data_IF_398342716030
#
_entry.id   IF_398342716030
#
_cell.length_a   1.000
_cell.length_b   1.000
_cell.length_c   1.000
_cell.angle_alpha   90.00
_cell.angle_beta   90.00
_cell.angle_gamma   90.00
#
_symmetry.space_group_name_H-M   'P 1'
#
loop_
_entity.id
_entity.type
_entity.pdbx_description
1 polymer ?
#
# COMPACT_ATOMS: atom_id res chain seq x y z
N UNK A 1 -11.92 43.27 -0.57
CA UNK A 1 -10.54 42.00 0.43
C UNK A 1 -10.76 41.33 1.20
N UNK A 2 -11.49 40.87 2.02
CA UNK A 2 -11.80 39.31 2.83
C UNK A 2 -12.27 38.63 2.41
N UNK A 3 -13.21 38.58 1.01
CA UNK A 3 -13.57 37.52 0.85
C UNK A 3 -12.65 36.55 -0.54
N UNK A 4 -11.63 37.18 -1.12
CA UNK A 4 -10.98 36.96 -2.13
C UNK A 4 -9.82 35.97 -1.15
N UNK A 5 -9.39 36.78 -0.17
CA UNK A 5 -8.75 36.12 1.00
C UNK A 5 -9.20 34.47 1.47
N UNK A 6 -10.18 34.44 1.76
CA UNK A 6 -11.13 33.19 1.98
C UNK A 6 -11.22 32.07 0.61
N UNK A 7 -11.18 32.46 -0.33
CA UNK A 7 -11.68 32.43 -1.75
C UNK A 7 -10.14 31.63 -2.23
N UNK A 8 -8.68 31.94 -1.89
CA UNK A 8 -7.18 31.61 -1.51
C UNK A 8 -7.14 30.54 -0.62
N UNK A 9 -7.70 30.93 0.99
CA UNK A 9 -6.97 30.02 2.04
C UNK A 9 -7.92 28.62 1.56
N UNK A 10 -9.35 28.65 1.34
CA UNK A 10 -9.70 27.22 0.79
C UNK A 10 -8.84 26.64 -0.57
N UNK A 11 -8.92 27.26 -1.47
CA UNK A 11 -8.07 26.63 -2.40
C UNK A 11 -6.62 26.05 -1.91
N UNK A 12 -5.76 26.41 -1.30
CA UNK A 12 -4.93 26.11 -0.30
C UNK A 12 -5.08 24.60 0.08
N UNK A 13 -6.37 24.90 0.89
CA UNK A 13 -6.32 23.92 1.57
C UNK A 13 -7.47 22.51 1.09
N UNK A 14 -8.04 22.84 -0.15
CA UNK A 14 -8.31 21.82 -0.64
C UNK A 14 -7.28 21.14 -1.45
N UNK A 15 -5.91 21.83 -2.10
CA UNK A 15 -5.16 21.27 -2.65
C UNK A 15 -4.34 20.60 -1.68
N UNK A 16 -3.90 21.18 0.04
CA UNK A 16 -3.45 20.15 0.70
C UNK A 16 -3.74 19.02 0.75
N UNK A 17 -5.36 18.89 0.87
CA UNK A 17 -6.48 17.45 1.41
C UNK A 17 -5.89 16.88 0.04
N UNK A 18 -5.82 17.27 -1.43
CA UNK A 18 -5.70 16.42 -2.99
C UNK A 18 -4.42 15.51 -2.71
N UNK A 19 -3.43 16.76 -2.24
CA UNK A 19 -1.96 15.88 -2.19
C UNK A 19 -1.64 14.94 -0.98
N UNK A 20 -2.58 15.21 -0.01
CA UNK A 20 -2.47 14.31 1.37
C UNK A 20 -3.25 12.92 0.82
N UNK A 21 -4.48 12.92 0.20
CA UNK A 21 -5.17 11.86 -0.81
C UNK A 21 -4.23 11.19 -1.71
N UNK A 22 -3.90 12.01 -2.54
CA UNK A 22 -3.10 11.32 -3.70
C UNK A 22 -1.60 10.20 -2.59
N UNK A 23 -1.13 11.33 -1.82
CA UNK A 23 -0.05 10.40 -1.16
C UNK A 23 -0.41 9.05 -0.15
N UNK A 24 -1.58 9.47 0.55
CA UNK A 24 -2.14 8.42 1.18
C UNK A 24 -2.61 7.07 0.20
N UNK A 25 -2.99 7.21 -0.65
CA UNK A 25 -3.57 6.54 -1.84
C UNK A 25 -2.60 5.80 -3.20
N UNK A 26 -1.29 6.51 -2.65
CA UNK A 26 -0.12 5.70 -3.14
C UNK A 26 0.25 4.78 -3.00
N UNK A 27 -0.40 4.68 -1.27
CA UNK A 27 0.36 3.45 -0.50
C UNK A 27 -1.07 2.34 -0.56
N UNK A 28 -1.61 2.74 -1.76
CA UNK A 28 -2.29 1.52 -2.42
C UNK A 28 -2.20 1.55 -3.58
N UNK A 29 -0.84 1.63 -3.81
CA UNK A 29 0.34 1.41 -5.10
C UNK A 29 -0.32 -0.51 -4.70
N UNK A 30 -1.18 -1.04 -5.12
CA UNK A 30 -1.46 -2.69 -5.86
C UNK A 30 -0.10 -2.59 -6.45
N UNK A 31 0.76 -3.10 -6.48
CA UNK A 31 1.93 -3.36 -7.14
C UNK A 31 1.39 -4.66 -7.61
N UNK A 32 0.45 -4.31 -8.57
CA UNK A 32 0.19 -5.21 -9.59
C UNK A 32 1.69 -5.00 -11.14
N UNK A 33 2.46 -5.03 -10.41
CA UNK A 33 3.39 -5.92 -10.98
C UNK A 33 3.04 -7.09 -11.68
N UNK A 34 2.70 -7.15 -11.90
CA UNK A 34 1.20 -8.35 -12.53
C UNK A 34 2.40 -9.35 -13.58
N UNK A 35 3.24 -8.92 -13.46
CA UNK A 35 4.08 -9.87 -14.53
C UNK A 35 4.88 -10.74 -14.24
N UNK A 36 5.19 -10.87 -12.42
CA UNK A 36 6.84 -11.77 -11.86
C UNK A 36 6.39 -12.55 -10.93
N UNK A 37 5.65 -12.54 -10.06
CA UNK A 37 5.46 -13.56 -8.72
C UNK A 37 4.58 -14.80 -9.00
N UNK A 38 4.59 -15.49 -9.71
CA UNK A 38 3.57 -16.44 -10.15
C UNK A 38 3.81 -17.45 -9.22
N UNK A 39 4.90 -17.72 -7.75
CA UNK A 39 5.45 -18.38 -7.02
C UNK A 39 4.62 -18.75 -5.60
N UNK A 40 3.78 -17.73 -5.31
CA UNK A 40 2.53 -17.83 -4.65
C UNK A 40 1.24 -17.92 -5.55
N UNK A 41 0.05 -18.71 -4.95
CA UNK A 41 -0.89 -18.86 -5.36
C UNK A 41 -1.95 -17.54 -4.61
N UNK A 42 -2.77 -16.80 -5.26
CA UNK A 42 -3.64 -15.75 -4.94
C UNK A 42 -4.93 -16.28 -3.75
N UNK A 43 -4.69 -17.60 -3.83
CA UNK A 43 -5.53 -18.36 -2.46
C UNK A 43 -4.75 -18.14 -1.27
N UNK A 44 -3.53 -18.52 -1.50
CA UNK A 44 -2.11 -18.62 -0.13
C UNK A 44 -2.03 -17.03 -0.10
N UNK A 45 -1.77 -15.87 -0.40
CA UNK A 45 -1.71 -14.58 -0.48
C UNK A 45 -3.05 -14.46 0.47
N UNK A 46 -4.01 -14.78 -0.14
CA UNK A 46 -5.78 -14.24 0.66
C UNK A 46 -5.66 -14.85 2.26
N UNK A 47 -5.31 -16.16 2.66
CA UNK A 47 -5.05 -17.21 3.43
C UNK A 47 -3.69 -16.40 4.54
N UNK A 48 -2.72 -15.82 3.75
CA UNK A 48 -1.56 -15.21 4.66
C UNK A 48 -2.06 -13.58 5.15
N UNK A 49 -2.68 -12.95 4.24
CA UNK A 49 -3.90 -11.72 4.56
C UNK A 49 -5.11 -12.25 5.87
N UNK A 50 -5.43 -13.27 5.92
CA UNK A 50 -6.47 -13.04 7.26
C UNK A 50 -5.80 -13.75 8.02
N UNK A 51 -4.90 -14.36 8.19
CA UNK A 51 -4.05 -15.19 9.22
C UNK A 51 -3.52 -13.94 9.81
N UNK A 52 -2.72 -13.03 9.53
CA UNK A 52 -1.90 -11.60 9.79
C UNK A 52 -2.86 -10.67 9.90
N UNK A 53 -4.23 -10.68 10.00
CA UNK A 53 -4.88 -9.25 10.07
C UNK A 53 -4.74 -8.39 8.97
N UNK A 54 -4.17 -8.29 8.23
CA UNK A 54 -3.83 -7.34 6.96
C UNK A 54 -4.09 -7.58 5.93
N UNK A 55 -4.60 -6.68 4.83
CA UNK A 55 -4.29 -6.89 3.65
C UNK A 55 -3.27 -6.12 2.80
N UNK A 56 -1.94 -5.88 3.78
CA UNK A 56 -0.91 -5.08 3.42
C UNK A 56 0.12 -6.33 3.01
N UNK A 57 0.03 -6.61 1.89
CA UNK A 57 1.53 -8.01 1.65
C UNK A 57 2.29 -7.04 0.29
N UNK A 58 3.39 -7.63 0.52
CA UNK A 58 4.27 -7.13 -0.32
C UNK A 58 5.09 -8.36 -0.94
N UNK A 59 5.17 -8.84 -1.73
CA UNK A 59 5.75 -9.72 -2.79
C UNK A 59 6.45 -9.42 -3.20
N UNK A 60 7.80 -10.28 -3.13
CA UNK A 60 8.97 -10.64 -3.86
C UNK A 60 9.52 -11.33 -4.65
N UNK A 61 10.34 -11.92 -5.54
CA UNK A 61 11.21 -13.21 -6.08
C UNK A 61 11.20 -14.20 -5.29
N UNK A 62 11.74 -13.86 -3.99
CA UNK A 62 12.10 -15.00 -3.19
C UNK A 62 11.20 -14.78 -1.76
N UNK A 63 10.49 -13.98 -1.13
CA UNK A 63 9.90 -13.24 -0.05
C UNK A 63 8.85 -12.67 -0.12
N UNK A 64 7.60 -12.84 0.70
CA UNK A 64 6.34 -12.65 1.17
C UNK A 64 6.55 -11.80 2.41
N UNK A 65 6.28 -10.21 2.77
CA UNK A 65 5.97 -9.56 3.77
C UNK A 65 4.99 -8.98 4.31
N UNK A 66 4.51 -8.93 5.51
CA UNK A 66 3.88 -8.44 6.01
C UNK A 66 3.88 -6.70 6.78
N UNK A 67 2.63 -5.99 6.36
CA UNK A 67 3.49 -4.71 7.19
C UNK A 67 2.90 -4.83 8.78
N UNK A 68 3.50 -4.35 9.52
CA UNK A 68 3.40 -4.50 11.31
C UNK A 68 4.44 -3.40 11.97
N UNK A 69 3.73 -2.54 12.62
CA UNK A 69 4.25 -1.17 13.54
C UNK A 69 4.97 -0.49 12.64
N UNK A 70 4.78 -0.20 11.52
CA UNK A 70 5.25 0.58 10.11
C UNK A 70 6.77 -0.25 9.70
N UNK A 71 6.87 -1.38 9.99
CA UNK A 71 7.80 -2.38 9.32
C UNK A 71 7.64 -3.42 8.47
N UNK A 72 8.20 -4.03 7.70
CA UNK A 72 8.14 -4.90 6.84
C UNK A 72 8.71 -6.35 7.00
N UNK A 73 7.79 -6.93 7.70
CA UNK A 73 8.24 -8.86 8.07
C UNK A 73 7.74 -9.40 7.36
N UNK A 74 9.65 -10.25 7.16
CA UNK A 74 9.12 -11.52 5.94
C UNK A 74 8.37 -12.58 6.60
N UNK A 75 7.04 -13.37 6.13
CA UNK A 75 6.50 -14.23 7.05
C UNK A 75 6.19 -15.70 5.77
N UNK A 76 6.62 -15.47 4.34
CA UNK A 76 6.83 -16.54 3.45
C UNK A 76 8.42 -16.41 3.00
N UNK A 77 8.95 -17.40 2.71
CA UNK A 77 10.56 -17.60 1.90
C UNK A 77 9.98 -18.57 0.28
N UNK A 78 10.29 -18.43 -1.08
CA UNK A 78 10.52 -19.41 -1.65
C UNK A 78 11.49 -20.81 -1.24
N UNK A 79 10.77 -21.70 -1.06
CA UNK A 79 11.73 -22.60 -0.45
C UNK A 79 12.42 -22.58 -2.07
N UNK A 80 13.60 -22.99 -2.16
CA UNK A 80 14.75 -23.32 -3.04
C UNK A 80 15.05 -24.52 -2.93
N UNK A 81 14.73 -25.64 -3.50
CA UNK A 81 14.50 -26.57 -4.04
C UNK A 81 15.70 -27.28 -4.60
#
# INVERSE_FOLDING_TARGET
MKKIACNLLAAVTLWLVIVFFANGMAKITMSASSRAHSWVSKEKLRSLARHHGTDALKITELEVFIRRDGDWIPVLKKKQI
#
